data_IF_471001940392
#
_entry.id   IF_471001940392
#
_cell.length_a   1.000
_cell.length_b   1.000
_cell.length_c   1.000
_cell.angle_alpha   90.00
_cell.angle_beta   90.00
_cell.angle_gamma   90.00
#
_symmetry.space_group_name_H-M   'P 1'
#
loop_
_entity.id
_entity.type
_entity.pdbx_description
1 polymer ?
#
# COMPACT_ATOMS: atom_id res chain seq x y z
N UNK A 1 -2.83 25.63 -4.20
CA UNK A 1 -3.25 24.29 -4.61
C UNK A 1 -2.13 23.18 -3.96
N UNK A 2 -2.40 22.80 -2.73
CA UNK A 2 -1.58 22.55 -1.90
C UNK A 2 -1.89 20.93 -1.39
N UNK A 3 -3.66 20.62 -1.47
CA UNK A 3 -3.73 19.83 -1.01
C UNK A 3 -4.31 18.11 -1.70
N UNK A 4 -4.12 17.28 -1.09
CA UNK A 4 -4.18 16.12 -1.04
C UNK A 4 -5.57 15.45 -0.31
N UNK A 5 -7.01 14.80 -0.45
CA UNK A 5 -7.46 13.98 -0.20
C UNK A 5 -8.64 14.96 1.46
N UNK A 6 -8.36 16.37 0.99
CA UNK A 6 -8.93 17.60 1.94
C UNK A 6 -7.66 18.05 2.88
N UNK A 7 -6.52 17.84 2.97
CA UNK A 7 -5.54 17.79 3.59
C UNK A 7 -4.43 18.62 3.42
N UNK A 8 -4.00 19.89 3.67
CA UNK A 8 -2.83 20.55 2.96
C UNK A 8 -1.70 19.55 3.26
N UNK A 9 -0.63 19.52 2.18
CA UNK A 9 0.75 19.03 2.36
C UNK A 9 1.53 20.08 2.89
N UNK A 10 1.84 21.12 2.18
CA UNK A 10 3.10 21.73 2.36
C UNK A 10 2.64 23.26 3.45
N UNK A 11 2.41 22.53 4.37
CA UNK A 11 1.71 23.88 5.62
C UNK A 11 2.66 23.42 6.75
N UNK A 12 2.69 24.67 7.97
CA UNK A 12 3.31 24.07 9.75
C UNK A 12 2.66 22.59 9.81
N UNK A 13 1.05 22.52 9.78
CA UNK A 13 0.40 21.38 10.09
C UNK A 13 0.31 20.50 8.89
N UNK A 14 0.34 20.92 7.58
CA UNK A 14 0.42 19.47 6.66
C UNK A 14 0.87 18.61 6.72
N UNK A 15 0.62 17.29 6.46
CA UNK A 15 0.95 16.23 6.19
C UNK A 15 1.91 15.57 6.01
N UNK A 16 3.04 16.46 5.09
CA UNK A 16 4.43 16.14 4.96
C UNK A 16 5.35 16.95 6.46
N UNK A 17 4.65 17.45 7.01
CA UNK A 17 5.36 17.83 8.24
C UNK A 17 5.42 17.16 9.23
N UNK A 18 4.46 15.83 9.24
CA UNK A 18 4.66 15.07 10.48
C UNK A 18 4.91 13.64 9.47
N UNK A 19 5.12 12.66 9.98
CA UNK A 19 5.32 10.44 9.48
C UNK A 19 4.31 10.47 8.87
N UNK A 20 4.62 10.30 7.61
CA UNK A 20 3.01 9.60 6.55
C UNK A 20 3.55 8.21 6.73
N UNK A 21 2.80 7.35 7.28
CA UNK A 21 2.80 6.38 7.53
C UNK A 21 1.63 5.22 6.33
N UNK A 22 2.28 4.84 5.53
CA UNK A 22 1.62 3.72 4.18
C UNK A 22 1.27 2.37 4.97
N UNK A 23 0.18 1.61 4.54
CA UNK A 23 0.32 0.35 5.35
C UNK A 23 0.27 -0.70 4.17
N UNK A 24 1.24 -1.27 3.75
CA UNK A 24 2.42 -2.03 2.53
C UNK A 24 1.69 -3.48 2.51
N UNK A 25 1.38 -4.01 3.68
CA UNK A 25 0.62 -5.38 3.51
C UNK A 25 -0.07 -5.41 4.47
N UNK A 26 -0.43 -7.14 4.85
CA UNK A 26 -1.99 -7.52 5.29
C UNK A 26 -2.12 -7.14 6.86
N UNK A 27 -0.48 -7.22 7.53
CA UNK A 27 -0.41 -7.54 8.47
C UNK A 27 -0.10 -5.70 9.83
N UNK A 28 -0.74 -5.90 10.81
CA UNK A 28 -0.41 -4.51 11.22
C UNK A 28 0.77 -3.65 11.58
N UNK A 29 1.60 -4.14 11.32
CA UNK A 29 3.05 -4.40 11.70
C UNK A 29 3.67 -3.57 10.45
N UNK A 30 3.36 -4.25 8.72
CA UNK A 30 3.64 -3.92 7.76
C UNK A 30 3.63 -2.72 7.43
N UNK A 31 4.01 -1.30 8.11
CA UNK A 31 3.80 -0.28 7.55
C UNK A 31 5.49 0.29 7.07
N UNK A 32 5.08 1.22 5.56
CA UNK A 32 6.65 1.88 5.26
C UNK A 32 6.22 3.54 5.64
N UNK A 33 7.32 3.99 6.59
CA UNK A 33 7.02 5.55 7.31
C UNK A 33 7.82 6.13 6.54
N UNK A 34 7.50 7.12 5.90
CA UNK A 34 8.06 8.59 5.35
C UNK A 34 8.09 9.63 5.96
N UNK A 35 9.09 9.98 6.52
CA UNK A 35 9.22 11.48 6.69
C UNK A 35 9.80 12.22 6.12
N UNK A 36 9.66 13.37 6.04
CA UNK A 36 10.02 14.80 5.51
C UNK A 36 10.04 15.77 6.51
N UNK A 37 9.94 15.52 7.71
CA UNK A 37 9.55 16.91 8.54
C UNK A 37 10.99 17.51 9.10
N UNK A 38 11.90 16.79 8.79
CA UNK A 38 13.29 17.59 9.42
C UNK A 38 13.68 18.38 7.61
N UNK A 39 13.27 18.13 7.05
CA UNK A 39 13.44 19.09 5.92
C UNK A 39 12.27 20.42 5.59
N UNK A 40 11.21 20.03 6.24
CA UNK A 40 10.26 20.87 6.39
C UNK A 40 9.98 21.44 7.20
N UNK A 41 11.12 21.72 8.77
CA UNK A 41 11.03 22.40 9.98
C UNK A 41 11.54 23.86 10.03
N UNK A 42 10.70 24.81 9.24
CA UNK A 42 10.62 26.08 9.37
C UNK A 42 9.07 26.68 10.60
N UNK A 43 9.62 27.64 10.88
CA UNK A 43 8.05 28.31 11.64
C UNK A 43 7.01 28.79 10.67
N UNK A 44 6.90 28.41 9.83
CA UNK A 44 5.29 28.43 8.82
C UNK A 44 4.86 27.38 8.17
N UNK A 45 6.11 26.05 8.08
CA UNK A 45 5.80 25.05 7.31
C UNK A 45 6.55 25.15 5.81
N UNK A 46 7.41 26.53 5.65
CA UNK A 46 8.66 26.58 4.61
C UNK A 46 9.82 26.22 5.30
N UNK A 47 10.38 25.70 4.34
CA UNK A 47 11.65 24.82 4.93
C UNK A 47 12.88 26.17 5.38
N UNK A 48 13.67 25.50 6.47
CA UNK A 48 14.12 26.54 6.95
C UNK A 48 15.36 27.23 6.29
N UNK A 49 15.88 26.25 5.00
CA UNK A 49 16.00 27.21 3.75
C UNK A 49 15.67 28.61 3.03
N UNK A 50 13.99 27.99 2.82
CA UNK A 50 13.47 29.22 2.20
C UNK A 50 12.74 30.49 2.91
N UNK A 51 12.95 30.14 4.44
CA UNK A 51 12.60 31.48 5.18
C UNK A 51 13.89 32.19 5.32
N UNK A 52 15.18 31.46 5.15
CA UNK A 52 16.33 32.60 5.20
C UNK A 52 16.75 32.88 3.53
N UNK A 53 16.10 32.68 2.60
CA UNK A 53 15.62 33.25 1.53
C UNK A 53 14.97 34.56 1.63
N UNK A 54 13.89 34.25 2.25
CA UNK A 54 13.21 35.56 2.34
C UNK A 54 13.65 36.78 3.14
N UNK A 55 14.48 35.68 4.25
CA UNK A 55 15.23 36.86 4.69
C UNK A 55 16.53 37.70 4.31
N UNK A 56 17.26 37.15 3.65
CA UNK A 56 18.01 37.19 2.78
C UNK A 56 17.61 38.41 1.60
N UNK A 57 16.90 38.44 1.13
CA UNK A 57 15.58 38.96 -0.16
C UNK A 57 15.51 40.79 0.69
N UNK A 58 14.69 39.96 1.79
CA UNK A 58 14.56 41.54 2.65
C UNK A 58 15.63 42.62 2.97
N UNK A 59 16.94 41.87 3.32
CA UNK A 59 18.26 42.00 3.41
C UNK A 59 19.02 42.60 2.22
N UNK A 60 18.44 42.78 0.85
CA UNK A 60 18.74 43.32 -0.38
C UNK A 60 17.82 44.61 -0.37
N UNK A 61 16.66 44.76 0.17
CA UNK A 61 16.22 46.41 0.16
C UNK A 61 16.77 47.44 0.24
N UNK A 62 16.62 48.79 -0.38
CA UNK A 62 16.68 49.90 0.12
C UNK A 62 18.34 50.07 0.22
N UNK A 63 19.39 50.62 1.34
CA UNK A 63 20.80 50.76 1.58
C UNK A 63 20.96 49.39 2.13
N UNK A 64 20.23 48.24 1.75
CA UNK A 64 21.04 46.55 1.90
C UNK A 64 21.72 45.96 0.92
N UNK A 65 21.40 46.61 -0.78
CA UNK A 65 22.16 46.43 -2.30
C UNK A 65 23.13 46.27 -1.58
N UNK A 66 23.78 45.44 -1.34
CA UNK A 66 25.27 45.45 -0.71
C UNK A 66 26.43 43.82 -1.72
N UNK A 67 27.12 44.23 -2.12
CA UNK A 67 27.41 43.09 -3.13
C UNK A 67 27.77 41.86 -1.99
N UNK A 68 28.44 42.01 -0.75
CA UNK A 68 28.43 41.05 0.48
C UNK A 68 26.69 40.91 0.83
N UNK A 69 25.55 40.87 0.72
CA UNK A 69 24.30 40.78 1.38
C UNK A 69 23.83 39.57 -0.27
N UNK A 70 24.34 40.47 -1.60
CA UNK A 70 24.26 39.31 -2.66
C UNK A 70 24.73 38.20 -2.92
N UNK A 71 25.96 38.08 -2.36
CA UNK A 71 26.20 36.83 -2.17
C UNK A 71 26.24 35.70 -0.89
N UNK A 72 25.25 36.21 -0.28
CA UNK A 72 24.91 35.63 1.34
C UNK A 72 23.33 34.92 0.52
N UNK A 73 22.82 36.13 -0.47
CA UNK A 73 21.54 35.66 -0.98
C UNK A 73 21.80 34.60 -2.10
N UNK A 74 23.19 34.41 -2.69
CA UNK A 74 23.20 33.25 -3.78
C UNK A 74 23.55 32.24 -2.54
N UNK A 75 24.29 32.18 -1.79
CA UNK A 75 24.25 31.12 -0.83
C UNK A 75 23.76 30.57 -0.46
N UNK A 76 22.65 30.95 -0.29
CA UNK A 76 20.88 31.03 1.05
C UNK A 76 20.39 29.98 -0.80
N UNK A 77 19.98 30.51 -1.60
CA UNK A 77 19.42 30.34 -2.73
C UNK A 77 19.88 28.80 -3.55
N UNK A 78 21.29 28.73 -3.40
CA UNK A 78 22.01 27.50 -3.51
C UNK A 78 21.77 25.96 -2.02
N UNK A 79 21.53 26.68 -0.94
CA UNK A 79 20.88 25.63 0.17
C UNK A 79 19.55 25.35 0.01
N UNK A 80 18.99 26.02 -0.69
CA UNK A 80 17.66 26.31 -0.62
C UNK A 80 17.20 24.97 -1.84
N UNK A 81 17.63 24.91 -3.08
CA UNK A 81 17.85 24.36 -4.30
C UNK A 81 18.16 22.80 -4.04
N UNK A 82 19.66 22.58 -3.46
CA UNK A 82 19.81 21.05 -2.55
C UNK A 82 18.96 20.46 -1.45
N UNK A 83 18.55 21.57 -0.61
CA UNK A 83 16.95 20.96 0.64
C UNK A 83 15.40 20.44 -0.57
N UNK A 84 15.28 21.26 -1.56
CA UNK A 84 14.55 20.51 -2.44
C UNK A 84 14.96 19.63 -3.59
N UNK A 85 16.13 19.67 -3.66
CA UNK A 85 16.90 18.55 -4.22
C UNK A 85 16.54 17.25 -3.66
N UNK A 86 17.27 17.08 -2.08
CA UNK A 86 17.24 15.71 -1.32
C UNK A 86 15.37 15.38 -0.98
N UNK A 87 14.57 16.89 -0.86
CA UNK A 87 12.75 16.40 -0.43
C UNK A 87 12.84 15.31 -1.41
N UNK A 88 13.01 15.67 -2.66
CA UNK A 88 12.42 15.01 -4.30
C UNK A 88 13.29 13.93 -4.57
N UNK A 89 14.48 13.60 -3.99
CA UNK A 89 15.01 12.45 -3.88
C UNK A 89 14.43 11.20 -3.25
N UNK A 90 14.28 11.92 -1.49
CA UNK A 90 13.80 11.34 -1.13
C UNK A 90 12.30 10.72 -1.21
N UNK A 91 11.40 11.50 -1.67
CA UNK A 91 9.56 10.92 -2.29
C UNK A 91 10.18 10.01 -3.45
N UNK A 92 11.38 9.94 -4.33
CA UNK A 92 11.30 9.28 -5.36
C UNK A 92 11.43 8.03 -5.17
N UNK A 93 12.87 8.12 -4.19
CA UNK A 93 12.89 6.91 -3.35
C UNK A 93 12.05 5.76 -2.54
N UNK A 94 11.20 6.63 -2.17
CA UNK A 94 10.06 5.90 -1.53
C UNK A 94 8.71 5.54 -2.80
N UNK A 95 9.07 6.33 -3.86
CA UNK A 95 7.76 6.25 -4.41
C UNK A 95 8.66 4.51 -5.46
N UNK A 96 9.49 4.68 -5.52
CA UNK A 96 10.21 3.26 -6.38
C UNK A 96 9.92 2.30 -5.24
N UNK A 97 10.39 2.36 -3.95
CA UNK A 97 10.01 1.10 -3.34
C UNK A 97 8.62 0.43 -2.74
N UNK A 98 7.93 2.02 -2.84
CA UNK A 98 5.77 1.25 -2.92
C UNK A 98 5.77 0.87 -4.13
N UNK A 99 6.60 1.14 -5.72
CA UNK A 99 6.50 0.18 -6.71
C UNK A 99 6.08 -0.84 -7.03
N UNK A 100 7.73 -1.70 -6.25
CA UNK A 100 8.50 -2.83 -6.09
C UNK A 100 7.12 -3.66 -5.12
N UNK A 101 7.21 -2.59 -4.19
CA UNK A 101 6.27 -3.31 -2.78
C UNK A 101 4.79 -4.03 -3.34
N UNK A 102 3.80 -2.84 -4.29
CA UNK A 102 2.92 -3.41 -4.90
C UNK A 102 3.19 -4.37 -5.67
N UNK A 103 4.18 -4.25 -6.74
CA UNK A 103 4.00 -5.68 -7.90
C UNK A 103 4.65 -6.78 -6.67
N UNK A 104 5.68 -6.77 -5.51
CA UNK A 104 5.60 -8.21 -4.95
C UNK A 104 4.05 -8.71 -4.50
N UNK A 105 3.58 -7.50 -3.99
CA UNK A 105 1.99 -8.16 -3.19
C UNK A 105 1.41 -8.85 -4.01
N UNK A 106 1.04 -7.87 -5.31
CA UNK A 106 0.04 -8.68 -6.84
C UNK A 106 0.78 -9.80 -6.96
N UNK A 107 2.05 -10.29 -6.97
CA UNK A 107 2.55 -11.53 -6.95
C UNK A 107 2.17 -12.65 -5.62
N UNK A 108 2.21 -11.98 -4.59
CA UNK A 108 2.17 -12.66 -3.42
C UNK A 108 0.57 -12.77 -3.56
N UNK A 109 -0.98 -11.93 -3.91
CA UNK A 109 -2.25 -12.52 -3.76
C UNK A 109 -2.21 -12.85 -4.88
N UNK A 110 -1.77 -13.44 -6.06
CA UNK A 110 -1.96 -14.22 -7.10
C UNK A 110 -1.85 -15.74 -6.76
N UNK A 111 -0.37 -16.02 -6.25
CA UNK A 111 0.26 -17.07 -5.73
C UNK A 111 -1.07 -17.58 -4.62
N UNK A 112 -1.42 -17.08 -3.65
CA UNK A 112 -1.95 -16.99 -2.61
C UNK A 112 -3.70 -17.31 -3.29
N UNK A 113 -4.21 -16.56 -4.04
CA UNK A 113 -5.49 -17.22 -4.81
C UNK A 113 -5.24 -18.36 -5.22
N UNK A 114 -4.13 -18.73 -6.47
CA UNK A 114 -4.05 -20.05 -7.25
C UNK A 114 -3.68 -21.20 -5.73
N UNK A 115 -3.51 -20.90 -5.02
CA UNK A 115 -3.28 -21.90 -3.60
C UNK A 115 -4.57 -22.37 -3.22
N UNK A 116 -5.44 -21.57 -2.93
CA UNK A 116 -6.13 -21.42 -2.06
C UNK A 116 -7.64 -22.49 -3.18
N UNK A 117 -7.37 -21.75 -4.41
CA UNK A 117 -7.98 -22.53 -5.48
C UNK A 117 -7.75 -23.84 -5.40
N UNK A 118 -6.73 -24.04 -5.10
CA UNK A 118 -6.34 -25.77 -5.58
C UNK A 118 -6.58 -26.07 -4.18
N UNK A 119 -6.79 -26.03 -3.15
CA UNK A 119 -7.28 -26.39 -2.34
C UNK A 119 -8.74 -26.56 -2.15
N UNK A 120 -9.55 -25.29 -2.26
CA UNK A 120 -10.91 -25.68 -3.13
C UNK A 120 -11.39 -26.90 -3.63
N UNK A 121 -10.83 -26.92 -4.80
CA UNK A 121 -11.12 -27.61 -5.78
C UNK A 121 -10.97 -29.12 -5.71
N UNK A 122 -9.76 -29.65 -5.01
CA UNK A 122 -9.56 -30.76 -4.28
C UNK A 122 -10.93 -31.08 -3.24
N UNK A 123 -10.97 -30.15 -2.52
CA UNK A 123 -11.92 -30.15 -1.75
C UNK A 123 -13.20 -30.43 -2.49
N UNK A 124 -13.47 -29.70 -2.87
CA UNK A 124 -14.80 -29.97 -3.71
C UNK A 124 -14.86 -31.31 -4.40
N UNK A 125 -14.22 -31.82 -5.23
CA UNK A 125 -13.71 -32.66 -6.04
C UNK A 125 -13.70 -34.15 -5.16
N UNK A 126 -13.60 -33.94 -3.79
CA UNK A 126 -13.59 -35.03 -2.98
C UNK A 126 -15.11 -34.91 -2.24
N UNK A 127 -15.79 -34.12 -2.09
CA UNK A 127 -17.24 -33.97 -1.47
C UNK A 127 -18.31 -34.17 -2.48
N UNK A 128 -17.66 -33.83 -4.05
CA UNK A 128 -18.82 -34.39 -4.98
C UNK A 128 -18.46 -36.04 -5.57
N UNK A 129 -17.26 -36.43 -5.22
CA UNK A 129 -17.56 -37.58 -5.33
C UNK A 129 -17.55 -39.02 -4.48
N UNK A 130 -17.77 -37.88 -2.58
CA UNK A 130 -18.23 -38.62 -1.95
C UNK A 130 -20.32 -38.53 -2.10
N UNK A 131 -21.10 -36.96 -2.29
CA UNK A 131 -22.23 -37.19 -2.76
C UNK A 131 -22.68 -37.85 -3.86
N UNK A 132 -21.63 -38.45 -4.71
CA UNK A 132 -22.13 -39.28 -6.08
C UNK A 132 -22.36 -40.98 -5.39
N UNK A 133 -20.90 -41.21 -4.13
CA UNK A 133 -21.27 -41.98 -3.80
C UNK A 133 -22.58 -42.96 -3.20
N UNK A 134 -22.83 -41.81 -2.68
CA UNK A 134 -23.83 -41.50 -1.43
C UNK A 134 -25.20 -41.65 -2.36
N UNK A 135 -25.32 -40.78 -3.06
CA UNK A 135 -26.39 -40.63 -4.30
C UNK A 135 -26.72 -42.60 -4.91
N UNK A 136 -25.28 -43.12 -5.26
CA UNK A 136 -24.97 -44.47 -5.77
C UNK A 136 -25.15 -45.67 -4.90
N UNK A 137 -25.30 -45.58 -3.73
CA UNK A 137 -25.25 -46.20 -2.62
C UNK A 137 -27.25 -45.83 -2.17
N UNK A 138 -27.64 -44.88 -2.29
CA UNK A 138 -29.11 -44.40 -1.59
C UNK A 138 -29.89 -45.03 -2.92
N UNK A 139 -29.28 -44.96 -4.26
CA UNK A 139 -30.29 -45.37 -5.32
C UNK A 139 -29.77 -47.12 -5.60
N UNK A 140 -29.01 -47.85 -5.23
CA UNK A 140 -28.45 -49.77 -5.14
C UNK A 140 -29.09 -49.61 -4.06
N UNK A 141 -29.32 -49.36 -2.76
CA UNK A 141 -30.13 -50.08 -1.72
C UNK A 141 -31.93 -49.48 -1.85
N UNK A 142 -32.17 -49.02 -2.94
CA UNK A 142 -33.34 -48.95 -3.21
C UNK A 142 -33.83 -50.61 -4.42
N UNK A 143 -32.78 -50.48 -4.91
CA UNK A 143 -32.78 -51.65 -6.37
C UNK A 143 -32.64 -53.10 -5.22
N UNK A 144 -31.64 -53.01 -4.30
CA UNK A 144 -31.53 -54.02 -3.58
C UNK A 144 -32.42 -54.58 -2.58
N UNK A 145 -33.19 -53.62 -2.33
CA UNK A 145 -34.93 -53.83 -1.60
C UNK A 145 -35.41 -54.14 -2.14
N UNK A 146 -35.86 -53.73 -3.69
CA UNK A 146 -36.78 -54.39 -4.77
C UNK A 146 -36.35 -55.58 -5.07
N UNK A 147 -34.93 -56.18 -5.47
CA UNK A 147 -34.55 -56.78 -5.44
C UNK A 147 -34.72 -58.41 -4.48
N UNK A 148 -34.45 -57.79 -3.23
CA UNK A 148 -34.51 -58.96 -1.99
C UNK A 148 -36.15 -59.42 -1.75
N UNK A 149 -36.96 -58.34 -2.20
CA UNK A 149 -38.34 -58.19 -1.79
C UNK A 149 -39.35 -59.78 -3.24
N UNK A 150 -38.57 -59.31 -4.28
CA UNK A 150 -38.83 -59.67 -5.36
C UNK A 150 -38.20 -61.53 -5.45
N UNK A 151 -36.83 -61.60 -4.85
CA UNK A 151 -36.41 -63.21 -4.40
C UNK A 151 -37.34 -63.61 -3.12
N UNK A 152 -37.65 -62.66 -2.33
CA UNK A 152 -38.68 -63.25 -1.07
C UNK A 152 -40.08 -63.94 -1.66
N UNK A 153 -40.51 -63.59 -2.96
CA UNK A 153 -41.14 -63.73 -3.64
C UNK A 153 -41.95 -64.88 -4.26
N UNK A 154 -40.31 -65.45 -4.95
CA UNK A 154 -40.10 -66.77 -5.61
C UNK A 154 -40.13 -67.63 -5.18
N UNK A 155 -39.20 -67.66 -3.73
CA UNK A 155 -39.28 -68.95 -2.68
C UNK A 155 -40.91 -69.03 -2.21
N UNK A 156 -41.68 -68.48 -2.49
CA UNK A 156 -43.41 -68.76 -1.85
C UNK A 156 -44.12 -69.52 -3.15
N UNK A 157 -43.35 -69.56 -4.03
CA UNK A 157 -43.87 -70.27 -5.49
C UNK A 157 -43.75 -71.06 -5.82
#
# INVERSE_FOLDING_TARGET
NTSFGGDKLLSTDGKLSKNMNFQIGSSSGEKMSVNLSEQLKGASGVSPAMTAITTAISNLSGAGATFDNAQKLMEQLDQGLKSVGTMRSSLGANINRLGHTAANLANMKDNTELALGNIQDADFASEASSMTRNQMLAQTSMSMLKQSNSMSGMVMS
#
